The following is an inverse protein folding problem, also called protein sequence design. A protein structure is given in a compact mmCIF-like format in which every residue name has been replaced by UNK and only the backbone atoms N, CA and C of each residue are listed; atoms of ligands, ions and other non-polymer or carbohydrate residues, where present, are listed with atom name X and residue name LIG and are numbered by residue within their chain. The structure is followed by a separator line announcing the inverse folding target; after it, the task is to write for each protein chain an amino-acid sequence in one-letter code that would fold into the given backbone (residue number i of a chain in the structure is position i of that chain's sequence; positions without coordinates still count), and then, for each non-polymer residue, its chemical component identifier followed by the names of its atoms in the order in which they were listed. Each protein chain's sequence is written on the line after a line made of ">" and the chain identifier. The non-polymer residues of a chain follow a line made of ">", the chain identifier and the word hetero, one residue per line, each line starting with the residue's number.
data_IF_708743385619
#
_entry.id   IF_708743385619
#
_cell.length_a   1.000
_cell.length_b   1.000
_cell.length_c   1.000
_cell.angle_alpha   90.00
_cell.angle_beta   90.00
_cell.angle_gamma   90.00
#
_symmetry.space_group_name_H-M   'P 1'
#
loop_
_entity.id
_entity.type
_entity.pdbx_description
1 polymer ?
#
# COMPACT_ATOMS: atom_id res chain seq x y z
N UNK A 1 40.78 6.88 30.57
CA UNK A 1 39.74 8.09 30.54
C UNK A 1 38.64 7.46 29.58
N UNK A 2 37.50 7.46 30.33
CA UNK A 2 36.40 7.05 29.24
C UNK A 2 35.64 8.08 28.62
N UNK A 3 35.62 8.11 27.23
CA UNK A 3 34.99 9.34 26.39
C UNK A 3 33.60 9.01 26.46
N UNK A 4 32.86 9.91 27.24
CA UNK A 4 31.71 10.26 27.25
C UNK A 4 30.73 10.49 26.10
N UNK A 5 30.02 9.56 25.17
CA UNK A 5 29.44 9.50 23.82
C UNK A 5 29.08 10.92 23.61
N UNK A 6 29.28 12.22 22.58
CA UNK A 6 29.07 13.32 22.55
C UNK A 6 27.46 13.06 22.95
N UNK A 7 26.55 13.88 23.54
CA UNK A 7 25.59 14.17 23.85
C UNK A 7 24.68 14.79 22.42
N UNK A 8 24.10 14.10 21.65
CA UNK A 8 23.42 14.17 20.59
C UNK A 8 22.03 14.24 20.89
N UNK A 9 21.68 16.12 20.86
CA UNK A 9 20.59 16.87 20.70
C UNK A 9 19.60 15.73 20.18
N UNK A 10 18.55 15.38 20.76
CA UNK A 10 17.48 14.54 20.31
C UNK A 10 16.86 15.27 19.04
N UNK A 11 16.75 14.30 18.13
CA UNK A 11 16.39 14.73 16.75
C UNK A 11 15.15 15.53 16.67
N UNK A 12 14.80 16.35 16.27
CA UNK A 12 13.65 17.13 16.05
C UNK A 12 12.15 16.03 15.62
N UNK A 13 11.32 15.75 16.12
CA UNK A 13 9.90 14.97 15.52
C UNK A 13 9.30 15.99 14.76
N UNK A 14 9.17 15.28 13.84
CA UNK A 14 7.96 16.31 12.36
C UNK A 14 6.83 15.92 12.91
N UNK A 15 5.69 16.61 12.88
CA UNK A 15 4.59 16.28 13.00
C UNK A 15 3.80 15.40 11.92
N UNK A 16 3.20 14.55 12.28
CA UNK A 16 2.09 14.36 11.00
C UNK A 16 0.94 15.30 11.39
N UNK A 17 1.06 16.15 10.21
CA UNK A 17 -0.08 17.21 10.38
C UNK A 17 -1.25 16.60 8.89
N UNK A 18 -2.61 16.36 9.62
CA UNK A 18 -3.57 15.49 8.94
C UNK A 18 -3.87 16.45 7.85
N UNK A 19 -4.19 15.84 6.59
CA UNK A 19 -4.76 16.38 5.53
C UNK A 19 -6.46 16.11 4.61
N UNK A 20 -7.22 16.47 5.08
CA UNK A 20 -8.89 16.33 4.71
C UNK A 20 -8.68 16.59 3.38
N UNK A 21 -7.86 16.87 2.14
CA UNK A 21 -7.58 16.63 0.68
C UNK A 21 -7.07 15.70 0.28
N UNK A 22 -6.30 14.77 1.47
CA UNK A 22 -5.46 13.88 0.84
C UNK A 22 -6.71 12.73 0.02
N UNK A 23 -6.03 12.52 -1.05
CA UNK A 23 -7.02 11.56 -1.98
C UNK A 23 -7.18 10.11 -0.95
N UNK A 24 -8.46 10.12 -1.37
CA UNK A 24 -8.49 8.02 -0.99
C UNK A 24 -9.31 7.33 -1.85
N UNK A 25 -8.46 6.40 -2.30
CA UNK A 25 -8.23 5.59 -3.17
C UNK A 25 -9.30 4.22 -2.51
N UNK A 26 -10.46 4.18 -2.87
CA UNK A 26 -10.90 2.51 -2.76
C UNK A 26 -10.56 1.74 -4.00
N UNK A 27 -9.94 0.92 -3.54
CA UNK A 27 -9.37 -0.17 -4.72
C UNK A 27 -9.89 -1.67 -4.43
N UNK A 28 -10.21 -1.99 -5.47
CA UNK A 28 -11.42 -3.73 -5.45
C UNK A 28 -9.99 -4.95 -5.26
N UNK A 29 -8.85 -4.25 -5.28
CA UNK A 29 -7.83 -5.33 -5.80
C UNK A 29 -6.07 -5.06 -6.16
N UNK A 30 -5.28 -5.81 -5.64
CA UNK A 30 -3.53 -5.42 -6.00
C UNK A 30 -3.63 -6.36 -7.67
N UNK A 31 -3.23 -5.48 -8.62
CA UNK A 31 -3.10 -6.30 -10.16
C UNK A 31 -1.73 -6.52 -10.31
N UNK A 32 -0.41 -5.44 -9.41
CA UNK A 32 1.10 -5.72 -9.64
C UNK A 32 1.83 -5.02 -8.49
N UNK A 33 2.81 -5.84 -8.76
CA UNK A 33 4.13 -5.54 -7.73
C UNK A 33 5.09 -5.03 -8.32
N UNK A 34 6.12 -4.32 -8.03
CA UNK A 34 7.21 -4.13 -9.74
C UNK A 34 8.36 -3.74 -8.58
N UNK A 35 9.77 -3.98 -8.59
CA UNK A 35 10.84 -3.42 -7.77
C UNK A 35 11.59 -2.76 -8.92
N UNK A 36 11.77 -1.63 -9.03
CA UNK A 36 12.84 -0.69 -10.38
C UNK A 36 13.78 0.03 -9.41
N UNK A 37 14.78 0.35 -9.22
CA UNK A 37 15.73 1.10 -8.95
C UNK A 37 15.89 1.70 -7.42
N UNK A 38 15.39 0.52 -6.63
CA UNK A 38 15.16 0.40 -4.95
C UNK A 38 13.27 0.98 -4.90
N UNK A 39 12.56 0.98 -6.06
CA UNK A 39 11.33 1.28 -5.43
C UNK A 39 10.25 0.55 -5.92
N UNK A 40 9.76 0.08 -5.10
CA UNK A 40 8.96 -0.65 -5.10
C UNK A 40 7.19 0.02 -5.49
N UNK A 41 6.56 -0.50 -6.55
CA UNK A 41 5.47 0.04 -6.65
C UNK A 41 4.40 -1.20 -6.52
N UNK A 42 3.07 -0.66 -6.17
CA UNK A 42 2.23 -1.04 -5.69
C UNK A 42 0.76 -0.70 -6.50
N UNK A 43 0.69 -1.59 -7.99
CA UNK A 43 -0.33 -1.24 -8.82
C UNK A 43 -2.30 -1.76 -8.52
N UNK A 44 -3.07 -0.82 -8.00
CA UNK A 44 -3.82 -1.05 -7.43
C UNK A 44 -5.39 -0.54 -8.77
N UNK A 45 -6.34 -1.83 -8.21
CA UNK A 45 -7.15 -1.71 -9.16
C UNK A 45 -8.48 -1.88 -8.83
N UNK A 46 -9.73 -2.24 -9.54
CA UNK A 46 -10.94 -1.88 -9.36
C UNK A 46 -12.04 -2.34 -10.19
N UNK A 47 -13.06 -2.83 -10.01
CA UNK A 47 -13.93 -3.76 -11.62
C UNK A 47 -14.87 -2.43 -11.64
N UNK A 48 -15.16 -1.87 -12.87
CA UNK A 48 -15.49 -0.87 -13.54
C UNK A 48 -16.70 -1.07 -14.90
N UNK A 49 -18.09 -0.73 -15.10
CA UNK A 49 -18.83 -0.83 -16.28
C UNK A 49 -18.25 0.10 -17.14
N UNK A 50 -18.22 -0.19 -18.43
CA UNK A 50 -18.04 1.37 -19.21
C UNK A 50 -18.97 1.69 -19.65
N UNK A 51 -20.38 2.46 -19.17
CA UNK A 51 -21.35 2.92 -19.17
C UNK A 51 -21.50 3.71 -21.06
N UNK A 52 -21.02 4.55 -21.44
CA UNK A 52 -20.59 4.71 -22.75
C UNK A 52 -21.15 3.97 -23.89
N UNK A 53 -20.92 2.52 -23.55
CA UNK A 53 -20.82 1.50 -24.41
C UNK A 53 -22.49 1.52 -24.63
N UNK A 54 -22.77 0.79 -25.78
CA UNK A 54 -24.38 0.08 -26.11
C UNK A 54 -24.28 -1.53 -25.38
N UNK A 55 -23.27 -1.93 -25.21
CA UNK A 55 -23.28 -3.25 -24.27
C UNK A 55 -22.29 -2.71 -23.67
N UNK A 56 -22.39 -2.55 -21.93
CA UNK A 56 -20.92 -2.25 -20.73
C UNK A 56 -20.57 -3.31 -20.33
N UNK A 57 -19.45 -4.10 -20.46
CA UNK A 57 -18.87 -4.95 -20.03
C UNK A 57 -18.01 -4.48 -18.75
N UNK A 58 -17.99 -5.44 -17.42
CA UNK A 58 -17.30 -4.85 -16.64
C UNK A 58 -15.81 -5.08 -16.90
N UNK A 59 -14.79 -4.53 -16.62
CA UNK A 59 -13.70 -3.93 -17.22
C UNK A 59 -13.03 -3.86 -15.00
N UNK A 60 -11.81 -4.31 -15.95
CA UNK A 60 -10.62 -4.24 -14.32
C UNK A 60 -9.93 -2.58 -14.92
N UNK A 61 -10.31 -1.88 -14.18
CA UNK A 61 -9.21 -0.33 -14.24
C UNK A 61 -8.37 -0.18 -13.53
N UNK A 62 -7.20 0.52 -13.33
CA UNK A 62 -6.08 0.58 -12.23
C UNK A 62 -6.58 1.96 -12.00
N UNK A 63 -6.68 2.12 -10.76
CA UNK A 63 -7.59 3.15 -9.52
C UNK A 63 -6.50 4.00 -9.00
N UNK A 64 -5.39 3.33 -9.08
CA UNK A 64 -3.90 4.04 -8.79
C UNK A 64 -2.50 3.01 -8.16
N UNK A 65 -1.32 4.01 -8.36
CA UNK A 65 -0.10 3.37 -8.39
C UNK A 65 0.44 4.35 -7.03
N UNK A 66 0.89 3.41 -6.37
CA UNK A 66 1.78 4.12 -5.19
C UNK A 66 3.47 3.46 -5.17
N UNK A 67 4.13 4.46 -5.04
CA UNK A 67 5.69 4.34 -5.74
C UNK A 67 6.54 4.63 -4.18
N UNK A 68 7.46 3.55 -3.63
CA UNK A 68 7.70 3.51 -2.60
C UNK A 68 8.70 3.12 -2.18
N UNK A 69 9.90 3.60 -1.38
CA UNK A 69 11.25 2.86 -1.09
C UNK A 69 11.48 1.92 -0.70
N UNK A 70 11.96 0.81 -0.49
CA UNK A 70 12.10 -0.44 0.12
C UNK A 70 11.79 -0.26 1.38
N UNK A 71 12.81 0.17 2.16
CA UNK A 71 12.04 0.94 3.54
C UNK A 71 10.38 1.01 4.09
N UNK A 72 10.23 1.89 3.19
CA UNK A 72 8.58 2.26 3.68
C UNK A 72 7.48 1.25 2.72
N UNK A 73 8.36 0.07 2.28
CA UNK A 73 7.63 -0.79 1.42
C UNK A 73 7.50 -2.31 3.05
N UNK A 74 8.49 -2.27 3.45
CA UNK A 74 8.37 -3.11 4.62
C UNK A 74 7.98 -2.60 5.45
N UNK A 75 7.70 -1.36 6.21
CA UNK A 75 6.76 -0.57 7.18
C UNK A 75 5.57 -0.63 6.65
N UNK A 76 5.09 -0.36 5.71
CA UNK A 76 3.35 -0.89 5.17
C UNK A 76 3.24 -2.34 5.05
N UNK A 77 4.21 -3.36 5.06
CA UNK A 77 3.91 -4.79 5.17
C UNK A 77 3.48 -5.08 6.70
N UNK A 78 4.39 -4.80 6.81
CA UNK A 78 4.02 -5.01 9.05
C UNK A 78 3.39 -4.24 9.26
N UNK A 79 2.65 -3.04 9.08
CA UNK A 79 2.07 -2.15 9.60
C UNK A 79 0.29 -2.96 8.83
N UNK A 80 0.13 -3.10 7.93
CA UNK A 80 -0.98 -3.72 7.29
C UNK A 80 -1.49 -5.44 7.79
N UNK A 81 -0.28 -5.72 8.03
CA UNK A 81 -0.42 -7.16 8.97
C UNK A 81 -0.96 -7.26 10.30
N UNK A 82 -0.15 -6.43 11.23
CA UNK A 82 -0.43 -5.98 12.56
C UNK A 82 -1.96 -5.70 12.32
N UNK A 83 -2.12 -4.67 11.54
CA UNK A 83 -3.60 -4.11 11.67
C UNK A 83 -4.54 -5.16 11.47
N UNK A 84 -4.68 -5.96 10.48
CA UNK A 84 -5.29 -7.16 10.28
C UNK A 84 -5.37 -8.08 11.73
N UNK A 85 -4.19 -8.37 11.57
CA UNK A 85 -4.35 -9.41 12.91
C UNK A 85 -4.96 -9.03 13.75
N UNK A 86 -5.14 -7.67 14.10
CA UNK A 86 -5.73 -7.09 15.89
C UNK A 86 -7.47 -6.89 15.22
N UNK A 87 -7.27 -6.99 13.96
CA UNK A 87 -9.17 -7.44 13.68
C UNK A 87 -9.42 -8.34 13.27
N UNK A 88 -8.78 -9.24 13.51
CA UNK A 88 -9.02 -11.01 13.69
C UNK A 88 -8.96 -11.51 12.04
N UNK A 89 -8.96 -10.29 10.99
CA UNK A 89 -8.65 -10.97 10.09
C UNK A 89 -7.40 -11.23 9.50
N UNK A 90 -7.68 -12.79 9.23
CA UNK A 90 -6.01 -13.61 8.75
C UNK A 90 -5.38 -13.08 7.28
N UNK A 91 -3.96 -12.37 7.66
CA UNK A 91 -3.37 -11.61 6.38
C UNK A 91 -2.86 -12.62 5.49
N UNK A 92 -3.11 -13.95 5.79
CA UNK A 92 -2.38 -14.71 4.69
C UNK A 92 -3.56 -15.57 3.91
N UNK A 93 -4.93 -15.32 4.26
CA UNK A 93 -6.13 -16.07 3.90
C UNK A 93 -6.16 -15.66 2.31
N UNK A 94 -5.60 -14.64 1.95
CA UNK A 94 -5.60 -14.43 0.73
C UNK A 94 -5.10 -15.29 -0.67
N UNK A 95 -4.90 -16.61 -0.42
CA UNK A 95 -4.55 -17.71 -1.41
C UNK A 95 -5.90 -18.48 -1.33
N UNK A 96 -6.66 -18.04 -2.80
CA UNK A 96 -7.18 -19.29 -3.54
C UNK A 96 -8.60 -18.85 -4.34
N UNK A 97 -8.13 -18.51 -5.27
CA UNK A 97 -8.97 -18.10 -6.50
C UNK A 97 -8.64 -17.96 -7.77
N UNK A 98 -7.22 -17.80 -8.09
CA UNK A 98 -6.45 -17.30 -9.50
C UNK A 98 -5.97 -18.74 -10.11
N UNK A 99 -6.40 -19.91 -10.00
CA UNK A 99 -5.90 -21.63 -10.30
C UNK A 99 -6.66 -22.39 -11.09
N UNK A 100 -7.58 -21.73 -11.24
CA UNK A 100 -9.00 -22.67 -12.67
C UNK A 100 -9.44 -21.48 -13.28
N UNK A 101 -8.58 -21.23 -14.85
CA UNK A 101 -8.85 -20.86 -15.79
C UNK A 101 -8.07 -21.73 -16.81
#
# INVERSE_FOLDING_TARGET
>A
MKMHPPIQPPLPEIPLVDNMFAPEILAGGLTGLSLLNGIVTVTLENPRADHGRPDPSLERVIVGRIGMPIPTAQALLCGLYQFLSQHQVNPLAAETEMRCQ
#
